data_IF_652877072304
#
_entry.id   IF_652877072304
#
_cell.length_a   1.000
_cell.length_b   1.000
_cell.length_c   1.000
_cell.angle_alpha   90.00
_cell.angle_beta   90.00
_cell.angle_gamma   90.00
#
_symmetry.space_group_name_H-M   'P 1'
#
loop_
_entity.id
_entity.type
_entity.pdbx_description
1 polymer ?
#
# COMPACT_ATOMS: atom_id res chain seq x y z
N UNK A 1 45.37 -4.66 42.17
CA UNK A 1 44.62 -4.90 40.78
C UNK A 1 43.34 -5.22 40.96
N UNK A 2 42.25 -5.25 42.31
CA UNK A 2 40.97 -5.50 42.35
C UNK A 2 39.81 -4.05 41.93
N UNK A 3 40.23 -2.89 42.45
CA UNK A 3 39.86 -1.62 41.40
C UNK A 3 39.70 -1.77 39.82
N UNK A 4 40.57 -2.16 39.41
CA UNK A 4 40.70 -1.97 37.83
C UNK A 4 39.22 -3.25 37.24
N UNK A 5 39.49 -4.20 37.89
CA UNK A 5 38.27 -5.22 37.79
C UNK A 5 37.19 -4.84 37.79
N UNK A 6 36.55 -4.03 38.89
CA UNK A 6 35.60 -3.55 39.42
C UNK A 6 35.33 -2.63 38.11
N UNK A 7 36.05 -1.58 37.63
CA UNK A 7 36.12 -0.94 36.70
C UNK A 7 35.45 -1.21 35.56
N UNK A 8 36.41 -2.56 34.98
CA UNK A 8 36.23 -3.06 33.91
C UNK A 8 34.51 -3.72 33.58
N UNK A 9 33.71 -4.30 34.69
CA UNK A 9 32.79 -4.76 35.45
C UNK A 9 31.84 -3.83 35.02
N UNK A 10 32.17 -3.05 35.54
CA UNK A 10 30.83 -1.64 35.74
C UNK A 10 30.76 -0.67 34.33
N UNK A 11 31.95 -1.05 33.07
CA UNK A 11 31.79 -0.78 32.42
C UNK A 11 31.02 -1.82 31.07
N UNK A 12 31.54 -2.86 31.65
CA UNK A 12 30.56 -3.99 30.90
C UNK A 12 29.16 -4.20 31.02
N UNK A 13 28.78 -3.86 32.23
CA UNK A 13 27.26 -3.89 33.07
C UNK A 13 26.97 -2.67 32.14
N UNK A 14 27.43 -1.40 31.82
CA UNK A 14 26.42 -0.20 31.17
C UNK A 14 26.11 -0.50 30.03
N UNK A 15 27.53 -1.25 29.45
CA UNK A 15 27.45 -1.21 28.10
C UNK A 15 26.60 -2.26 27.72
N UNK A 16 25.82 -3.76 28.29
CA UNK A 16 25.22 -4.34 28.05
C UNK A 16 23.40 -3.87 28.43
N UNK A 17 23.48 -2.76 28.70
CA UNK A 17 22.04 -2.25 29.34
C UNK A 17 21.70 -1.41 28.07
N UNK A 18 22.73 -0.92 27.94
CA UNK A 18 23.01 0.29 26.73
C UNK A 18 22.67 -0.52 25.20
N UNK A 19 23.56 -1.72 24.95
CA UNK A 19 22.66 -2.29 23.77
C UNK A 19 21.89 -3.08 24.12
N UNK A 20 20.91 -3.48 25.46
CA UNK A 20 19.47 -3.90 25.26
C UNK A 20 18.36 -2.78 25.10
N UNK A 21 18.82 -1.57 25.71
CA UNK A 21 18.10 -0.23 25.29
C UNK A 21 17.66 -0.08 23.92
N UNK A 22 19.28 -0.27 23.14
CA UNK A 22 18.99 -0.21 21.79
C UNK A 22 18.54 -1.08 21.54
N UNK A 23 19.01 -2.35 21.43
CA UNK A 23 18.15 -3.40 21.06
C UNK A 23 16.21 -3.10 20.72
N UNK A 24 15.69 -2.84 21.72
CA UNK A 24 14.43 -3.09 22.46
C UNK A 24 14.10 -1.65 21.76
N UNK A 25 14.53 -0.47 21.31
CA UNK A 25 14.16 0.61 20.56
C UNK A 25 14.32 0.70 19.32
N UNK A 26 15.41 -0.10 18.87
CA UNK A 26 15.38 -0.42 17.13
C UNK A 26 15.16 -1.85 16.82
N UNK A 27 14.59 -2.38 17.15
CA UNK A 27 14.22 -3.96 17.09
C UNK A 27 12.78 -3.64 16.54
N UNK A 28 11.60 -2.53 16.70
CA UNK A 28 10.06 -2.08 16.03
C UNK A 28 11.03 -1.25 14.99
N UNK A 29 11.99 -0.55 14.53
CA UNK A 29 12.45 -0.47 13.53
C UNK A 29 12.75 -1.23 12.72
N UNK A 30 13.11 -2.36 12.64
CA UNK A 30 13.11 -3.49 11.34
C UNK A 30 11.22 -4.11 11.72
N UNK A 31 10.37 -3.67 11.61
CA UNK A 31 8.77 -3.64 10.69
C UNK A 31 9.42 -3.86 9.33
N UNK A 32 9.90 -4.98 8.37
CA UNK A 32 9.44 -4.91 7.37
C UNK A 32 8.39 -4.30 6.90
N UNK A 33 8.40 -3.19 5.90
CA UNK A 33 7.26 -2.87 5.46
C UNK A 33 6.53 -3.68 4.56
N UNK A 34 5.77 -4.60 4.78
CA UNK A 34 4.43 -4.69 4.63
C UNK A 34 4.52 -5.18 3.02
N UNK A 35 4.62 -5.63 1.73
CA UNK A 35 4.26 -5.19 0.10
C UNK A 35 3.14 -4.74 0.68
N UNK A 36 2.57 -3.61 0.01
CA UNK A 36 1.01 -3.21 -0.57
C UNK A 36 0.73 -4.26 -1.14
N UNK A 37 -0.08 -4.64 -1.25
CA UNK A 37 -0.68 -5.57 -2.07
C UNK A 37 -0.98 -4.95 -3.38
N UNK A 38 -0.46 -5.25 -4.65
CA UNK A 38 -0.61 -4.87 -5.70
C UNK A 38 -2.17 -5.44 -6.48
N UNK A 39 -3.48 -4.64 -6.13
CA UNK A 39 -4.78 -4.40 -6.44
C UNK A 39 -5.33 -3.31 -6.39
N UNK A 40 -6.36 -2.69 -7.16
CA UNK A 40 -7.25 -1.81 -6.99
C UNK A 40 -7.87 -1.67 -8.09
N UNK A 41 -8.71 -0.41 -7.62
CA UNK A 41 -10.14 -0.45 -8.37
C UNK A 41 -9.86 0.55 -10.14
N UNK A 42 -10.60 -0.51 -11.27
CA UNK A 42 -10.02 -0.47 -12.23
C UNK A 42 -10.84 -0.29 -12.96
N UNK A 43 -12.55 -0.23 -12.85
CA UNK A 43 -13.24 0.05 -13.67
C UNK A 43 -14.49 0.46 -12.78
N UNK A 44 -15.38 1.36 -13.44
CA UNK A 44 -16.24 2.10 -12.31
C UNK A 44 -17.74 2.30 -13.80
N UNK A 45 -18.50 1.98 -13.33
CA UNK A 45 -20.24 1.96 -13.66
C UNK A 45 -20.98 2.58 -12.69
N UNK A 46 -21.58 3.81 -12.80
CA UNK A 46 -22.05 4.61 -11.72
C UNK A 46 -23.40 5.65 -12.49
N UNK A 47 -23.65 6.03 -13.41
CA UNK A 47 -24.34 6.38 -14.26
C UNK A 47 -24.59 6.62 -15.85
N UNK A 48 -25.99 6.10 -15.85
CA UNK A 48 -26.48 5.86 -17.65
C UNK A 48 -27.33 6.52 -17.81
N UNK A 49 -28.40 6.91 -19.26
CA UNK A 49 -29.57 6.98 -19.46
C UNK A 49 -30.28 5.50 -19.18
N UNK A 50 -31.72 5.81 -18.09
CA UNK A 50 -32.71 5.63 -17.90
C UNK A 50 -32.35 4.94 -16.23
N UNK A 51 -31.68 5.23 -14.83
CA UNK A 51 -31.86 5.23 -14.16
C UNK A 51 -30.94 4.18 -13.31
N UNK A 52 -29.82 4.44 -13.92
CA UNK A 52 -28.59 3.49 -13.59
C UNK A 52 -28.62 2.45 -13.48
N UNK A 53 -28.65 1.65 -14.42
CA UNK A 53 -28.81 0.47 -14.53
C UNK A 53 -27.09 -0.12 -14.47
N UNK A 54 -27.43 -1.76 -13.93
CA UNK A 54 -26.09 -2.08 -13.86
C UNK A 54 -24.71 -2.03 -13.50
N UNK A 55 -25.29 -0.61 -12.86
CA UNK A 55 -23.85 -0.09 -11.55
C UNK A 55 -23.01 -1.27 -10.87
N UNK A 56 -21.67 -1.06 -11.08
CA UNK A 56 -20.65 -2.06 -11.02
C UNK A 56 -19.26 -1.33 -10.74
N UNK A 57 -18.47 -1.60 -9.98
CA UNK A 57 -16.95 -1.51 -9.62
C UNK A 57 -16.49 -3.00 -10.07
N UNK A 58 -15.07 -2.68 -10.38
CA UNK A 58 -14.10 -3.96 -10.72
C UNK A 58 -12.80 -3.58 -9.86
N UNK A 59 -12.10 -4.14 -9.07
CA UNK A 59 -10.92 -4.02 -8.77
C UNK A 59 -10.30 -5.35 -9.47
N UNK A 60 -8.92 -4.99 -9.93
CA UNK A 60 -7.62 -5.47 -11.02
C UNK A 60 -6.77 -5.75 -9.82
N UNK A 61 -6.14 -7.21 -10.04
CA UNK A 61 -4.81 -7.49 -8.99
C UNK A 61 -4.13 -8.63 -9.39
N UNK A 62 -3.09 -8.78 -8.86
CA UNK A 62 -2.32 -10.59 -8.74
C UNK A 62 -3.08 -11.46 -8.16
N UNK A 63 -2.83 -12.58 -9.36
CA UNK A 63 -4.43 -13.29 -9.34
C UNK A 63 -4.49 -14.17 -8.16
N UNK A 64 -2.93 -14.26 -7.31
CA UNK A 64 -2.83 -15.04 -6.52
C UNK A 64 -3.13 -14.22 -4.90
N UNK A 65 -3.20 -13.02 -4.85
CA UNK A 65 -4.29 -12.53 -3.44
C UNK A 65 -5.41 -12.60 -3.09
N UNK A 66 -5.13 -13.11 -2.17
CA UNK A 66 -6.67 -13.29 -1.40
C UNK A 66 -7.24 -12.11 -0.91
N UNK A 67 -8.69 -12.23 -1.55
CA UNK A 67 -9.22 -10.90 -1.19
C UNK A 67 -9.91 -10.91 0.25
N UNK A 68 -10.02 -12.29 1.07
CA UNK A 68 -11.19 -12.86 1.52
C UNK A 68 -11.33 -11.23 2.94
N UNK A 69 -10.22 -10.34 3.28
CA UNK A 69 -10.01 -9.72 4.59
C UNK A 69 -10.48 -8.15 3.78
N UNK A 70 -10.89 -8.20 2.19
CA UNK A 70 -10.63 -6.99 1.77
C UNK A 70 -12.62 -6.39 1.58
N UNK A 71 -12.48 -5.09 1.66
CA UNK A 71 -13.71 -4.50 1.27
C UNK A 71 -13.69 -3.28 0.49
N UNK A 72 -14.79 -3.18 -0.19
CA UNK A 72 -15.47 -1.53 -0.51
C UNK A 72 -16.31 -0.61 -0.07
N UNK A 73 -15.63 0.41 -0.30
CA UNK A 73 -16.92 1.26 0.43
C UNK A 73 -16.97 2.25 0.00
N UNK A 74 -18.27 2.33 -0.38
CA UNK A 74 -19.21 4.01 -0.29
C UNK A 74 -19.36 5.05 0.23
N UNK A 75 -19.15 6.19 -0.75
CA UNK A 75 -18.90 7.52 0.26
C UNK A 75 -19.52 8.80 0.04
N UNK A 76 -20.60 9.15 0.43
CA UNK A 76 -21.51 10.70 -0.34
C UNK A 76 -20.37 12.07 -0.01
N UNK A 77 -20.38 12.30 -1.30
CA UNK A 77 -18.95 13.51 -1.24
C UNK A 77 -19.86 15.05 -0.74
N UNK A 78 -21.30 15.01 -0.58
CA UNK A 78 -21.57 15.96 -0.27
C UNK A 78 -21.57 16.58 1.50
N UNK A 79 -21.59 14.94 2.24
CA UNK A 79 -21.01 15.27 3.59
C UNK A 79 -19.90 14.41 3.93
N UNK A 80 -19.12 13.97 3.12
CA UNK A 80 -18.02 12.54 3.59
C UNK A 80 -18.53 11.85 4.22
N UNK A 81 -19.91 11.12 4.38
CA UNK A 81 -20.13 9.98 5.39
C UNK A 81 -19.88 8.33 4.29
N UNK A 82 -19.50 7.35 4.98
CA UNK A 82 -19.97 6.44 4.25
C UNK A 82 -21.36 5.87 4.47
N UNK A 83 -21.95 5.69 3.65
CA UNK A 83 -23.68 5.33 3.19
C UNK A 83 -23.09 3.49 2.59
N UNK A 84 -22.55 2.83 2.20
CA UNK A 84 -22.54 1.21 1.75
C UNK A 84 -21.26 1.16 2.01
N UNK A 85 -21.21 -0.77 1.92
CA UNK A 85 -19.67 -1.40 2.18
C UNK A 85 -20.04 -2.80 1.96
N UNK A 86 -19.29 -3.57 1.25
CA UNK A 86 -19.29 -4.72 0.07
C UNK A 86 -18.05 -5.25 0.67
N UNK A 87 -17.94 -6.55 1.16
CA UNK A 87 -16.52 -7.46 0.96
C UNK A 87 -16.48 -7.86 -0.44
N UNK A 88 -15.15 -8.20 -0.48
CA UNK A 88 -14.76 -8.91 -1.62
C UNK A 88 -14.64 -10.69 -1.32
N UNK A 89 -14.44 -11.50 -1.98
CA UNK A 89 -14.17 -12.55 -1.85
C UNK A 89 -13.55 -13.11 -3.49
N UNK A 90 -13.63 -14.56 -3.75
CA UNK A 90 -12.60 -15.01 -5.07
C UNK A 90 -12.93 -14.28 -5.75
N UNK A 91 -11.75 -13.94 -6.92
CA UNK A 91 -11.55 -13.32 -7.86
C UNK A 91 -12.53 -14.23 -8.99
N UNK A 92 -13.68 -13.25 -9.62
CA UNK A 92 -14.51 -13.48 -10.81
C UNK A 92 -13.72 -14.14 -11.97
N UNK A 93 -12.73 -13.83 -12.64
CA UNK A 93 -12.16 -14.23 -12.98
C UNK A 93 -10.58 -14.07 -13.54
N UNK A 94 -9.51 -14.96 -13.64
CA UNK A 94 -8.61 -15.13 -13.80
C UNK A 94 -7.86 -15.15 -15.52
N UNK A 95 -6.44 -14.03 -15.89
CA UNK A 95 -6.45 -14.03 -16.95
C UNK A 95 -5.04 -15.01 -16.37
N UNK A 96 -4.56 -16.46 -17.13
CA UNK A 96 -3.56 -16.92 -16.87
C UNK A 96 -2.57 -16.63 -17.76
N UNK A 97 -2.78 -15.88 -18.43
CA UNK A 97 -1.27 -15.49 -19.59
C UNK A 97 -0.64 -14.09 -18.97
N UNK A 98 -1.24 -13.11 -18.10
CA UNK A 98 -0.54 -12.55 -17.43
C UNK A 98 -0.58 -12.31 -15.92
N UNK A 99 -1.43 -13.69 -15.05
CA UNK A 99 -1.53 -13.81 -14.16
C UNK A 99 -2.27 -12.55 -13.07
N UNK A 100 -2.92 -11.70 -14.05
CA UNK A 100 -4.17 -10.57 -13.44
C UNK A 100 -5.82 -11.06 -13.07
N UNK A 101 -5.89 -11.32 -11.61
CA UNK A 101 -7.70 -11.47 -11.22
C UNK A 101 -8.21 -10.56 -11.54
N UNK A 102 -9.60 -10.39 -11.95
CA UNK A 102 -10.21 -9.46 -11.76
C UNK A 102 -11.75 -9.68 -10.91
N UNK A 103 -12.28 -8.92 -9.90
CA UNK A 103 -13.12 -9.17 -8.79
C UNK A 103 -14.25 -8.00 -9.29
N UNK A 104 -15.46 -8.25 -10.23
CA UNK A 104 -16.57 -7.28 -10.59
C UNK A 104 -17.47 -7.94 -9.52
N UNK A 105 -18.16 -6.19 -8.90
CA UNK A 105 -19.30 -6.62 -7.96
C UNK A 105 -20.04 -5.21 -8.36
N UNK A 106 -21.29 -6.37 -8.49
CA UNK A 106 -22.57 -4.67 -8.97
C UNK A 106 -23.02 -4.51 -8.25
N UNK A 107 -23.24 -3.29 -8.10
CA UNK A 107 -23.30 -2.24 -6.76
C UNK A 107 -24.67 -1.23 -7.05
N UNK A 108 -25.92 -1.96 -6.61
CA UNK A 108 -26.98 -1.41 -6.72
C UNK A 108 -27.48 -0.15 -6.11
N UNK A 109 -27.39 1.37 -6.47
CA UNK A 109 -27.64 2.58 -5.46
C UNK A 109 -26.15 3.07 -5.43
N UNK A 110 -25.19 3.11 -6.47
CA UNK A 110 -24.19 4.21 -6.49
C UNK A 110 -24.72 5.49 -6.50
N UNK A 111 -24.40 6.62 -6.21
CA UNK A 111 -24.81 8.09 -6.28
C UNK A 111 -23.79 8.26 -6.80
N UNK A 112 -24.98 9.55 -7.71
CA UNK A 112 -24.33 10.45 -9.05
C UNK A 112 -24.04 11.57 -8.55
N UNK A 113 -23.25 11.46 -7.28
CA UNK A 113 -22.87 12.93 -6.90
C UNK A 113 -21.34 13.77 -7.29
N UNK A 114 -22.07 15.08 -7.51
CA UNK A 114 -20.24 15.71 -7.92
C UNK A 114 -19.82 16.67 -6.81
N UNK A 115 -19.05 15.70 -5.84
CA UNK A 115 -18.43 14.46 -6.13
C UNK A 115 -19.20 13.49 -5.11
N UNK A 116 -18.69 11.92 -5.59
CA UNK A 116 -19.28 11.20 -4.72
C UNK A 116 -17.86 9.93 -4.79
N UNK A 117 -17.41 8.96 -3.81
CA UNK A 117 -16.44 8.56 -3.48
C UNK A 117 -16.36 6.64 -3.46
N UNK A 118 -15.40 6.04 -3.52
CA UNK A 118 -15.17 4.80 -3.57
C UNK A 118 -13.72 4.38 -2.89
N UNK A 119 -13.59 3.46 -1.95
CA UNK A 119 -12.68 3.17 -0.68
C UNK A 119 -12.38 1.75 -1.25
N UNK A 120 -10.98 1.17 -1.30
CA UNK A 120 -10.58 0.10 -1.20
C UNK A 120 -9.84 -0.06 -0.31
N UNK A 121 -10.13 -0.94 0.56
CA UNK A 121 -9.36 -1.95 2.16
C UNK A 121 -9.19 -3.06 2.02
N UNK A 122 -7.74 -3.50 2.49
CA UNK A 122 -7.42 -4.56 2.56
C UNK A 122 -7.50 -5.55 3.80
N UNK A 123 -7.93 -5.14 4.73
CA UNK A 123 -8.53 -5.32 5.85
C UNK A 123 -7.32 -5.35 6.92
N UNK A 124 -6.32 -4.66 6.95
CA UNK A 124 -5.42 -3.89 7.49
C UNK A 124 -4.80 -2.50 6.87
N UNK A 125 -4.85 -2.21 5.97
CA UNK A 125 -4.52 -1.10 5.15
C UNK A 125 -5.10 -0.65 4.06
N UNK A 126 -5.47 0.78 4.25
CA UNK A 126 -5.70 1.44 3.08
C UNK A 126 -5.27 1.61 1.88
N UNK A 127 -5.85 1.00 0.61
CA UNK A 127 -5.64 0.90 -0.52
C UNK A 127 -5.86 2.17 -1.23
N UNK A 128 -7.11 2.88 -1.48
CA UNK A 128 -7.40 3.95 -2.39
C UNK A 128 -8.76 4.17 -2.27
N UNK A 129 -8.62 5.80 -2.08
CA UNK A 129 -9.64 6.69 -1.80
C UNK A 129 -10.05 7.02 -3.55
N UNK A 130 -10.82 7.12 -4.13
CA UNK A 130 -10.98 7.79 -5.25
C UNK A 130 -12.44 8.22 -5.70
N UNK A 131 -12.21 9.44 -6.29
CA UNK A 131 -13.78 10.00 -6.68
C UNK A 131 -14.01 10.08 -7.80
N UNK A 132 -15.36 10.44 -8.42
CA UNK A 132 -15.55 11.10 -9.43
C UNK A 132 -15.92 12.56 -9.47
N UNK A 133 -16.01 13.26 -10.36
CA UNK A 133 -16.82 14.52 -10.73
C UNK A 133 -15.77 16.17 -9.12
N UNK A 134 -14.71 15.67 -8.93
CA UNK A 134 -14.21 16.29 -7.65
C UNK A 134 -13.58 15.49 -6.79
N UNK A 135 -13.18 15.89 -5.53
CA UNK A 135 -12.53 15.65 -4.55
C UNK A 135 -13.55 16.39 -2.76
N UNK A 136 -13.21 15.30 -2.39
CA UNK A 136 -13.84 15.68 -0.93
C UNK A 136 -13.31 14.72 0.11
N UNK A 137 -13.17 14.60 1.21
CA UNK A 137 -12.40 14.30 2.28
C UNK A 137 -13.79 13.70 3.36
N UNK A 138 -13.70 12.50 3.58
CA UNK A 138 -14.35 11.45 4.42
C UNK A 138 -14.36 11.87 6.14
N UNK A 139 -15.88 11.89 6.28
CA UNK A 139 -16.00 12.71 7.64
C UNK A 139 -16.10 10.79 8.88
N UNK A 140 -16.90 10.13 8.25
CA UNK A 140 -17.23 8.62 8.50
C UNK A 140 -16.33 7.36 8.04
N UNK A 141 -16.17 6.44 8.46
CA UNK A 141 -15.48 5.20 8.09
C UNK A 141 -14.26 4.85 8.32
N UNK A 142 -14.09 4.02 6.92
CA UNK A 142 -12.59 3.38 7.28
C UNK A 142 -11.85 4.66 6.55
N UNK A 143 -11.99 4.93 5.35
CA UNK A 143 -11.48 6.87 5.21
C UNK A 143 -11.50 8.10 5.84
N UNK A 144 -12.11 7.89 7.08
CA UNK A 144 -12.10 9.09 7.78
C UNK A 144 -10.83 10.24 8.06
N UNK A 145 -11.05 11.28 7.44
CA UNK A 145 -10.28 12.15 7.63
C UNK A 145 -9.28 11.82 6.30
N UNK A 146 -9.38 11.06 5.62
CA UNK A 146 -8.50 11.10 4.14
C UNK A 146 -9.30 11.64 3.40
N UNK A 147 -8.21 12.61 2.34
CA UNK A 147 -9.26 13.07 1.11
C UNK A 147 -8.68 12.26 0.12
N UNK A 148 -10.40 12.25 -0.68
CA UNK A 148 -10.11 11.10 -2.20
C UNK A 148 -9.58 11.85 -3.50
N UNK A 149 -9.04 10.88 -4.39
CA UNK A 149 -8.50 11.45 -5.61
C UNK A 149 -9.27 11.69 -6.41
N UNK A 150 -9.53 12.63 -7.36
CA UNK A 150 -10.44 12.86 -8.68
C UNK A 150 -10.12 12.07 -9.71
N UNK A 151 -10.73 10.93 -10.33
CA UNK A 151 -10.51 9.71 -11.24
C UNK A 151 -10.46 11.21 -12.91
N UNK A 152 -10.85 12.10 -12.84
CA UNK A 152 -10.56 13.26 -13.83
C UNK A 152 -11.78 12.90 -15.12
N UNK A 153 -12.25 11.89 -15.07
CA UNK A 153 -13.39 11.37 -15.80
C UNK A 153 -14.37 11.21 -14.94
N UNK A 154 -15.84 11.16 -16.26
CA UNK A 154 -17.07 11.12 -14.98
C UNK A 154 -18.23 10.36 -16.57
N UNK A 155 -19.24 9.68 -15.61
CA UNK A 155 -20.38 9.39 -16.30
C UNK A 155 -21.87 10.76 -15.92
N UNK A 156 -22.53 10.18 -17.05
CA UNK A 156 -24.19 11.45 -17.05
C UNK A 156 -25.10 10.60 -16.89
N UNK A 157 -26.06 10.84 -17.10
CA UNK A 157 -27.56 10.88 -18.00
C UNK A 157 -27.32 10.27 -18.75
N UNK A 158 -26.70 10.68 -19.80
CA UNK A 158 -26.75 10.51 -21.23
C UNK A 158 -25.59 9.40 -21.68
N UNK A 159 -24.70 8.96 -20.52
CA UNK A 159 -23.90 7.61 -20.59
C UNK A 159 -25.07 6.71 -21.54
N UNK A 160 -24.26 5.80 -22.83
CA UNK A 160 -25.49 4.62 -23.07
C UNK A 160 -24.85 3.44 -21.85
N UNK A 161 -26.00 2.73 -21.90
CA UNK A 161 -25.60 1.47 -21.23
C UNK A 161 -25.35 0.40 -21.59
N UNK A 162 -24.19 -0.19 -20.60
CA UNK A 162 -23.47 -1.27 -21.08
C UNK A 162 -21.74 -0.13 -21.29
N UNK A 163 -21.62 0.70 -20.93
CA UNK A 163 -20.80 1.79 -21.16
C UNK A 163 -20.18 1.49 -19.24
N UNK A 164 -18.62 1.91 -19.52
CA UNK A 164 -18.20 2.58 -18.19
C UNK A 164 -16.81 3.29 -18.04
N UNK A 165 -16.27 3.90 -17.08
CA UNK A 165 -14.89 4.64 -17.03
C UNK A 165 -13.75 3.38 -16.54
N UNK A 166 -12.81 3.33 -16.95
CA UNK A 166 -11.87 2.56 -17.02
C UNK A 166 -10.61 2.89 -17.15
N UNK A 167 -9.62 2.13 -16.73
CA UNK A 167 -7.73 2.44 -16.60
C UNK A 167 -7.62 1.75 -17.82
N UNK A 168 -6.87 2.84 -18.76
CA UNK A 168 -5.80 2.50 -20.04
C UNK A 168 -4.15 2.36 -19.64
N UNK A 169 -3.83 2.28 -20.49
CA UNK A 169 -2.63 2.11 -20.73
C UNK A 169 -1.13 0.71 -20.14
N UNK A 170 -0.13 1.20 -19.97
CA UNK A 170 0.85 -0.13 -20.14
C UNK A 170 1.36 -0.38 -18.52
N UNK A 171 1.64 -1.33 -17.53
CA UNK A 171 2.18 -1.40 -16.39
C UNK A 171 1.60 -2.58 -15.65
N UNK A 172 1.85 -2.64 -14.06
CA UNK A 172 1.22 -3.69 -13.45
C UNK A 172 0.87 -2.64 -12.26
N UNK A 173 0.97 -1.69 -11.75
CA UNK A 173 0.69 -0.75 -10.81
C UNK A 173 -0.52 0.12 -10.61
N UNK A 174 -1.25 0.81 -10.75
CA UNK A 174 -2.03 1.70 -10.21
C UNK A 174 -1.93 2.67 -11.09
N UNK A 175 -0.38 3.38 -11.15
CA UNK A 175 0.25 4.53 -11.20
C UNK A 175 0.46 4.57 -12.67
N UNK A 176 0.58 3.70 -13.16
CA UNK A 176 0.82 2.79 -14.94
C UNK A 176 -0.05 3.32 -15.69
N UNK A 177 -1.31 3.32 -14.95
CA UNK A 177 -2.51 3.64 -15.65
C UNK A 177 -2.96 5.05 -15.82
N UNK A 178 -4.39 5.54 -16.52
CA UNK A 178 -4.99 5.97 -16.56
C UNK A 178 -6.32 6.44 -16.51
N UNK A 179 -7.08 7.19 -16.02
CA UNK A 179 -8.55 6.62 -16.63
C UNK A 179 -9.06 7.06 -17.75
N UNK A 180 -9.97 6.77 -18.58
CA UNK A 180 -10.36 6.86 -20.11
C UNK A 180 -11.77 7.08 -19.63
N UNK A 181 -12.29 8.24 -20.72
CA UNK A 181 -13.79 8.39 -20.63
C UNK A 181 -14.91 6.78 -20.83
N UNK A 182 -16.13 7.36 -20.61
CA UNK A 182 -17.20 6.63 -20.72
C UNK A 182 -16.65 5.55 -22.05
N UNK A 183 -16.52 4.30 -21.80
CA UNK A 183 -16.48 3.13 -23.08
C UNK A 183 -17.00 2.08 -22.76
N UNK A 184 -17.27 1.05 -23.89
CA UNK A 184 -17.54 -0.41 -23.76
C UNK A 184 -17.33 -0.85 -22.46
N UNK A 185 -17.97 -1.69 -21.67
CA UNK A 185 -17.41 -2.13 -20.51
C UNK A 185 -16.85 -3.24 -20.65
N UNK A 186 -15.87 -3.65 -19.96
CA UNK A 186 -14.83 -4.90 -19.79
C UNK A 186 -15.26 -5.51 -18.65
N UNK A 187 -15.80 -5.38 -17.55
CA UNK A 187 -15.99 -6.12 -16.62
C UNK A 187 -15.75 -7.38 -16.47
N UNK A 188 -14.83 -8.10 -15.76
CA UNK A 188 -14.19 -9.48 -15.85
C UNK A 188 -12.86 -9.76 -16.87
N UNK A 189 -12.84 -8.63 -17.61
CA UNK A 189 -11.86 -9.14 -18.63
C UNK A 189 -10.57 -7.81 -18.52
N UNK A 190 -9.98 -7.90 -19.27
CA UNK A 190 -8.84 -6.80 -19.63
C UNK A 190 -9.30 -5.81 -20.35
N UNK A 191 -9.23 -4.51 -19.58
CA UNK A 191 -10.29 -2.89 -20.11
C UNK A 191 -9.19 -3.15 -21.23
N UNK A 192 -10.38 -1.92 -22.42
CA UNK A 192 -9.88 -1.39 -23.67
C UNK A 192 -8.35 -0.66 -23.48
N UNK A 193 -7.30 -1.11 -23.99
CA UNK A 193 -6.38 -0.49 -24.73
C UNK A 193 -5.88 -0.47 -23.27
N UNK A 194 -5.72 -1.71 -22.30
CA UNK A 194 -5.16 -2.05 -21.34
C UNK A 194 -4.12 -3.14 -21.69
N UNK A 195 -2.94 -3.02 -20.34
CA UNK A 195 -1.96 -4.14 -21.25
C UNK A 195 -0.90 -4.23 -19.66
N UNK A 196 -0.96 -5.58 -19.21
CA UNK A 196 -0.86 -5.97 -18.03
C UNK A 196 1.15 -6.59 -18.45
N UNK A 197 2.21 -5.62 -18.24
CA UNK A 197 3.16 -6.02 -18.19
C UNK A 197 3.98 -6.67 -17.63
N UNK A 198 4.52 -7.91 -17.00
CA UNK A 198 5.44 -8.53 -16.36
C UNK A 198 6.86 -7.37 -15.94
N UNK A 199 6.59 -6.68 -15.32
CA UNK A 199 8.13 -6.30 -14.81
C UNK A 199 9.16 -7.79 -14.51
N UNK A 200 9.91 -7.22 -15.95
CA UNK A 200 11.31 -8.44 -15.69
C UNK A 200 12.14 -7.54 -14.75
N UNK A 201 11.63 -7.58 -13.13
CA UNK A 201 12.85 -7.09 -12.04
C UNK A 201 14.11 -7.86 -12.36
N UNK A 202 14.93 -7.18 -12.94
CA UNK A 202 16.24 -7.19 -12.61
C UNK A 202 16.68 -7.32 -11.15
N UNK A 203 17.11 -8.62 -10.80
CA UNK A 203 16.79 -8.26 -9.52
C UNK A 203 18.84 -7.76 -9.11
N UNK A 204 18.86 -6.43 -9.06
CA UNK A 204 20.01 -6.13 -8.29
C UNK A 204 19.65 -6.44 -6.95
N UNK A 205 20.78 -7.34 -6.55
CA UNK A 205 20.87 -7.99 -5.54
C UNK A 205 21.41 -6.21 -4.70
N UNK A 206 20.44 -5.72 -4.31
CA UNK A 206 21.30 -4.80 -2.98
C UNK A 206 21.64 -5.77 -1.91
N UNK A 207 22.77 -5.77 -1.57
CA UNK A 207 23.56 -6.88 -0.47
C UNK A 207 23.21 -5.54 0.91
N UNK A 208 22.47 -6.71 1.71
CA UNK A 208 22.53 -5.79 2.86
C UNK A 208 23.83 -4.92 3.35
N UNK A 209 23.55 -3.03 4.10
CA UNK A 209 24.42 -3.26 4.53
C UNK A 209 25.32 -3.11 6.05
N UNK A 210 26.62 -4.49 5.13
CA UNK A 210 27.23 -5.33 6.63
C UNK A 210 27.37 -4.72 7.80
N UNK A 211 26.32 -4.92 8.29
CA UNK A 211 26.17 -3.83 9.76
C UNK A 211 27.14 -4.27 10.57
N UNK A 212 28.12 -6.09 10.23
CA UNK A 212 28.63 -6.53 11.00
C UNK A 212 29.80 -5.89 11.13
N UNK A 213 30.34 -4.91 9.94
CA UNK A 213 31.50 -4.02 9.61
C UNK A 213 31.47 -3.33 10.49
N UNK A 214 31.05 -2.54 10.51
CA UNK A 214 30.34 -1.24 11.77
C UNK A 214 30.41 -1.94 13.07
N UNK A 215 29.88 -2.80 13.34
CA UNK A 215 29.88 -3.52 14.78
C UNK A 215 31.49 -3.72 15.25
N UNK A 216 32.28 -4.66 14.30
CA UNK A 216 33.40 -4.53 14.57
C UNK A 216 33.87 -3.21 14.53
N UNK A 217 33.60 -2.63 13.61
CA UNK A 217 34.41 -1.08 14.06
C UNK A 217 34.33 -0.38 15.44
N UNK A 218 33.09 -0.64 15.92
CA UNK A 218 33.02 -0.29 16.79
C UNK A 218 33.85 -0.94 18.16
N UNK A 219 33.40 -2.11 17.46
CA UNK A 219 34.31 -2.91 18.95
C UNK A 219 35.86 -2.75 18.94
N UNK A 220 36.48 -2.37 17.75
CA UNK A 220 37.80 -1.62 17.49
C UNK A 220 37.66 -0.33 18.53
N UNK A 221 37.21 0.28 18.05
CA UNK A 221 37.41 1.63 18.65
C UNK A 221 37.31 1.55 20.09
N UNK A 222 35.94 0.86 20.95
CA UNK A 222 35.94 0.54 22.15
C UNK A 222 36.92 -0.28 22.73
N UNK A 223 38.25 -1.33 22.40
CA UNK A 223 38.71 -2.09 22.71
C UNK A 223 40.34 -1.22 22.39
N UNK A 224 40.62 -0.39 21.70
CA UNK A 224 41.54 0.79 21.33
C UNK A 224 41.66 1.58 22.35
N UNK A 225 40.54 1.95 22.85
CA UNK A 225 40.57 2.91 24.17
C UNK A 225 41.01 2.36 25.44
N UNK A 226 40.28 1.50 25.76
CA UNK A 226 41.28 0.61 26.87
C UNK A 226 42.76 0.10 26.96
N UNK A 227 42.99 0.20 25.80
CA UNK A 227 44.40 -0.24 25.90
C UNK A 227 45.76 0.94 25.92
N UNK A 228 44.93 1.77 25.29
CA UNK A 228 45.62 3.92 25.01
C UNK A 228 45.94 3.86 27.18
N UNK A 229 44.40 3.60 27.80
CA UNK A 229 44.84 3.80 29.08
C UNK A 229 45.78 2.41 29.95
N UNK A 230 45.93 1.40 29.38
CA UNK A 230 47.33 0.76 29.54
C UNK A 230 48.32 0.89 29.95
N UNK A 231 49.19 1.77 28.68
CA UNK A 231 50.12 2.10 27.77
C UNK A 231 51.01 3.27 28.36
N UNK A 232 49.89 3.96 29.15
CA UNK A 232 49.50 5.33 29.52
C UNK A 232 50.41 4.84 30.77
N UNK A 233 50.23 3.99 31.50
CA UNK A 233 50.24 3.82 32.93
C UNK A 233 52.07 2.85 33.14
N UNK A 234 52.43 2.74 31.79
CA UNK A 234 53.79 2.38 32.38
C UNK A 234 54.96 2.72 31.45
N UNK A 235 54.84 4.02 31.19
CA UNK A 235 55.84 5.02 30.54
C UNK A 235 56.53 6.03 31.56
N UNK A 236 55.72 5.98 32.80
CA UNK A 236 55.79 6.56 34.12
C UNK A 236 56.35 5.66 35.00
N UNK A 237 57.81 5.73 34.44
CA UNK A 237 58.85 4.61 36.14
C UNK A 237 60.30 5.65 35.47
#
# INVERSE_FOLDING_TARGET
MLFKWFSRLYHAVVFIILLGIFVNIFAPILVEASPISNAFINEIHYDNSGGDQNESIEIVGNADLDLTSWSLHLYNGSNGSEYNSFNLGNWSTIDSDSNIGFFSIMTAGLQNGSPDGIALYDGLNFIQFLSYEGTFTATTGIASGLTSIDIGVFESSATPLGSSLQLTGAGLHYNDFTWAPSQQSTFGTVNLKQNFIAKKDSVISVSEPNSLALLLLAFLFLSSETLKQYGAKHLVK
#
